data_IF_880042500708
#
_entry.id   IF_880042500708
#
_cell.length_a   1.000
_cell.length_b   1.000
_cell.length_c   1.000
_cell.angle_alpha   90.00
_cell.angle_beta   90.00
_cell.angle_gamma   90.00
#
_symmetry.space_group_name_H-M   'P 1'
#
loop_
_entity.id
_entity.type
_entity.pdbx_description
1 polymer ?
#
# COMPACT_ATOMS: atom_id res chain seq x y z
N UNK A 1 -53.41 42.23 20.54
CA UNK A 1 -51.99 42.39 21.11
C UNK A 1 -51.85 41.16 22.15
N UNK A 2 -51.64 39.52 21.90
CA UNK A 2 -51.65 38.79 22.84
C UNK A 2 -50.28 38.40 23.50
N UNK A 3 -50.09 39.20 24.74
CA UNK A 3 -48.85 38.96 24.97
C UNK A 3 -48.24 37.92 25.06
N UNK A 4 -47.16 38.08 24.27
CA UNK A 4 -46.15 36.37 24.04
C UNK A 4 -45.45 36.87 25.87
N UNK A 5 -46.06 35.66 26.52
CA UNK A 5 -45.50 35.26 27.84
C UNK A 5 -44.47 34.16 27.57
N UNK A 6 -43.49 34.69 27.76
CA UNK A 6 -42.37 33.50 28.14
C UNK A 6 -42.92 32.48 28.59
N UNK A 7 -42.44 31.01 28.16
CA UNK A 7 -42.50 29.69 28.66
C UNK A 7 -42.21 29.77 30.11
N UNK A 8 -42.69 28.88 30.99
CA UNK A 8 -42.33 28.53 32.35
C UNK A 8 -40.93 27.57 32.02
N UNK A 9 -39.52 28.52 33.24
CA UNK A 9 -39.00 28.01 33.34
C UNK A 9 -38.38 26.24 33.05
N UNK A 10 -39.45 25.69 33.74
CA UNK A 10 -38.89 23.94 33.15
C UNK A 10 -39.43 23.65 32.19
N UNK A 11 -40.39 23.99 31.02
CA UNK A 11 -40.45 23.87 29.82
C UNK A 11 -39.27 24.52 28.54
N UNK A 12 -39.03 25.41 29.29
CA UNK A 12 -37.99 26.04 28.30
C UNK A 12 -36.91 25.50 28.89
N UNK A 13 -36.63 24.34 30.10
CA UNK A 13 -34.97 23.24 30.04
C UNK A 13 -35.38 21.96 29.63
N UNK A 14 -36.62 21.72 29.45
CA UNK A 14 -37.27 20.42 28.55
C UNK A 14 -37.02 20.68 27.12
N UNK A 15 -37.50 22.03 26.57
CA UNK A 15 -37.00 21.96 24.80
C UNK A 15 -35.39 22.52 24.48
N UNK A 16 -34.38 22.71 25.58
CA UNK A 16 -33.48 22.20 25.11
C UNK A 16 -32.53 21.38 24.58
N UNK A 17 -31.70 21.20 23.80
CA UNK A 17 -31.28 20.11 23.28
C UNK A 17 -29.94 19.70 24.21
N UNK A 18 -29.11 20.42 24.72
CA UNK A 18 -28.81 19.81 25.77
C UNK A 18 -28.81 19.48 27.20
N UNK A 19 -28.50 18.64 28.24
CA UNK A 19 -29.03 18.21 28.80
C UNK A 19 -28.76 18.45 30.23
N UNK A 20 -29.76 19.17 31.07
CA UNK A 20 -28.87 19.96 32.47
C UNK A 20 -29.00 19.05 33.57
N UNK A 21 -28.02 18.61 34.68
CA UNK A 21 -28.42 17.97 35.60
C UNK A 21 -28.37 18.84 36.80
N UNK A 22 -28.55 18.58 38.12
CA UNK A 22 -28.00 19.49 39.49
C UNK A 22 -27.79 18.03 40.20
N UNK A 23 -26.40 18.16 41.18
CA UNK A 23 -25.88 17.14 41.95
C UNK A 23 -26.06 17.28 43.21
N UNK A 24 -25.88 16.71 44.12
CA UNK A 24 -25.54 17.57 45.59
C UNK A 24 -24.28 17.27 45.87
N UNK A 25 -23.72 17.37 47.26
CA UNK A 25 -22.40 17.12 47.35
C UNK A 25 -21.53 15.88 47.67
N UNK A 26 -22.94 14.73 47.60
CA UNK A 26 -22.15 13.65 47.17
C UNK A 26 -22.14 13.27 45.72
N UNK A 27 -22.47 13.91 44.48
CA UNK A 27 -22.92 13.60 43.45
C UNK A 27 -23.92 12.56 42.97
N UNK A 28 -24.61 12.68 44.16
CA UNK A 28 -26.37 12.45 43.45
C UNK A 28 -27.34 13.00 42.94
N UNK A 29 -27.73 12.60 41.90
CA UNK A 29 -28.53 13.71 40.85
C UNK A 29 -29.51 13.71 41.36
N UNK A 30 -29.83 15.22 41.94
CA UNK A 30 -31.11 16.20 42.09
C UNK A 30 -32.65 16.17 41.31
N UNK A 31 -31.71 16.52 40.39
CA UNK A 31 -32.56 16.77 39.01
C UNK A 31 -31.65 16.39 37.92
N UNK A 32 -32.63 16.03 36.91
CA UNK A 32 -32.34 16.25 35.34
C UNK A 32 -33.52 16.43 34.46
N UNK A 33 -32.86 17.08 33.84
CA UNK A 33 -33.88 17.78 32.41
C UNK A 33 -34.48 16.45 31.32
N UNK A 34 -35.78 16.74 30.81
CA UNK A 34 -35.95 15.62 29.27
C UNK A 34 -34.65 15.30 28.73
N UNK A 35 -33.86 16.29 28.12
CA UNK A 35 -32.46 16.21 27.63
C UNK A 35 -32.09 14.72 27.92
N UNK A 36 -31.66 14.55 29.31
CA UNK A 36 -30.97 13.78 29.69
C UNK A 36 -31.42 12.23 29.00
N UNK A 37 -32.56 11.98 29.66
CA UNK A 37 -33.15 10.58 28.79
C UNK A 37 -32.85 10.23 27.37
N UNK A 38 -33.02 11.54 26.65
CA UNK A 38 -32.53 11.11 25.47
C UNK A 38 -30.99 11.01 24.48
N UNK A 39 -30.46 11.88 25.44
CA UNK A 39 -29.17 11.57 25.73
C UNK A 39 -28.18 10.32 26.54
N UNK A 40 -29.13 9.71 27.66
CA UNK A 40 -28.30 8.68 27.97
C UNK A 40 -28.72 7.85 28.53
N UNK A 41 -30.61 7.68 27.98
CA UNK A 41 -31.50 6.55 27.69
C UNK A 41 -32.16 6.18 29.00
N UNK A 42 -31.65 6.36 30.00
CA UNK A 42 -32.37 6.59 31.37
C UNK A 42 -33.17 7.31 31.63
N UNK A 43 -34.60 7.10 32.60
CA UNK A 43 -35.55 7.78 32.96
C UNK A 43 -35.06 9.05 34.29
N UNK A 44 -35.77 9.59 34.65
CA UNK A 44 -35.17 10.63 35.63
C UNK A 44 -35.18 9.70 37.11
N UNK A 45 -36.51 8.81 37.26
CA UNK A 45 -36.78 8.32 38.42
C UNK A 45 -35.56 6.92 38.59
N UNK A 46 -34.92 6.40 37.37
CA UNK A 46 -33.81 5.46 37.32
C UNK A 46 -32.63 6.02 37.74
N UNK A 47 -32.13 8.03 38.30
CA UNK A 47 -31.12 7.87 38.10
C UNK A 47 -30.94 9.24 39.52
N UNK A 48 -32.19 9.69 39.56
CA UNK A 48 -32.24 10.73 40.69
C UNK A 48 -31.93 9.40 41.86
N UNK A 49 -31.07 10.23 42.82
CA UNK A 49 -30.50 10.14 44.18
C UNK A 49 -29.16 8.88 43.81
N UNK A 50 -28.85 8.13 42.40
CA UNK A 50 -28.07 7.23 42.25
C UNK A 50 -26.38 8.56 42.14
N UNK A 51 -25.57 8.17 42.58
CA UNK A 51 -24.02 9.13 42.04
C UNK A 51 -23.68 8.94 40.86
N UNK A 52 -23.28 10.11 39.99
CA UNK A 52 -22.99 10.64 38.78
C UNK A 52 -22.15 9.31 38.33
N UNK A 53 -21.04 9.17 39.12
CA UNK A 53 -19.62 8.45 38.98
C UNK A 53 -19.75 7.21 38.25
N UNK A 54 -21.12 6.47 38.80
CA UNK A 54 -21.75 5.57 38.05
C UNK A 54 -21.70 5.08 36.93
N UNK A 55 -22.20 6.08 36.28
CA UNK A 55 -22.64 6.16 34.65
C UNK A 55 -21.40 6.87 34.10
N UNK A 56 -20.05 7.22 35.01
CA UNK A 56 -18.79 7.49 33.94
C UNK A 56 -17.84 6.16 33.91
N UNK A 57 -17.87 6.15 32.22
CA UNK A 57 -16.75 5.45 31.81
C UNK A 57 -15.45 4.86 32.97
N UNK A 58 -15.19 3.85 33.15
CA UNK A 58 -14.18 3.45 34.23
C UNK A 58 -12.97 4.01 34.32
N UNK A 59 -12.38 4.31 33.02
CA UNK A 59 -11.35 5.30 32.64
C UNK A 59 -11.11 6.25 33.06
N UNK A 60 -12.26 7.19 32.94
CA UNK A 60 -12.10 8.57 32.99
C UNK A 60 -13.20 8.83 34.54
N UNK A 61 -13.32 7.83 35.66
CA UNK A 61 -14.09 8.30 36.72
C UNK A 61 -12.90 9.09 37.83
N UNK A 62 -11.72 8.64 37.75
CA UNK A 62 -10.76 9.51 38.52
C UNK A 62 -10.44 10.82 38.31
N UNK A 63 -10.49 11.64 36.66
CA UNK A 63 -10.06 12.66 36.32
C UNK A 63 -11.51 13.06 36.42
N UNK A 64 -12.58 12.99 36.17
CA UNK A 64 -13.90 13.22 36.98
C UNK A 64 -14.49 13.48 37.51
N UNK A 65 -13.63 12.85 39.35
CA UNK A 65 -13.63 13.16 40.50
C UNK A 65 -12.41 14.55 40.98
N UNK A 66 -11.45 14.04 40.43
CA UNK A 66 -10.67 15.87 40.16
C UNK A 66 -11.65 16.82 40.13
N UNK A 67 -12.29 16.66 39.06
CA UNK A 67 -12.50 17.85 38.11
C UNK A 67 -13.81 18.83 38.92
N UNK A 68 -14.84 17.67 39.68
CA UNK A 68 -15.40 17.44 40.77
C UNK A 68 -15.27 18.60 41.73
N UNK A 69 -14.01 18.22 42.39
CA UNK A 69 -13.43 18.68 43.59
C UNK A 69 -12.93 20.52 43.19
N UNK A 70 -12.24 20.46 42.16
CA UNK A 70 -11.64 21.88 41.57
C UNK A 70 -13.05 23.02 41.19
N UNK A 71 -13.96 22.04 40.42
CA UNK A 71 -15.45 23.08 40.21
C UNK A 71 -16.29 23.21 42.27
N UNK A 72 -16.28 22.18 42.66
CA UNK A 72 -16.47 22.85 44.83
C UNK A 72 -15.81 23.46 45.53
N UNK A 73 -14.49 23.45 44.95
CA UNK A 73 -13.47 24.74 44.95
C UNK A 73 -13.86 25.68 44.53
N UNK A 74 -14.50 26.11 43.81
CA UNK A 74 -14.55 27.36 43.58
C UNK A 74 -14.65 27.83 41.57
N UNK A 75 -13.48 26.93 41.24
CA UNK A 75 -12.78 27.23 39.72
C UNK A 75 -14.03 26.21 38.75
N UNK A 76 -14.83 26.98 38.31
CA UNK A 76 -15.65 26.85 36.94
C UNK A 76 -14.43 25.84 36.05
N UNK A 77 -15.24 24.71 35.40
CA UNK A 77 -14.12 24.09 34.40
C UNK A 77 -15.10 24.20 33.22
N UNK A 78 -15.30 25.08 32.26
CA UNK A 78 -15.91 24.95 31.46
C UNK A 78 -15.23 23.99 30.41
N UNK A 79 -16.19 23.44 29.17
CA UNK A 79 -15.45 22.13 28.57
C UNK A 79 -14.66 21.08 28.58
N UNK A 80 -15.15 20.75 30.06
CA UNK A 80 -14.42 19.76 30.32
C UNK A 80 -14.69 18.08 29.96
N UNK A 81 -14.24 17.46 29.33
CA UNK A 81 -15.41 16.52 28.90
C UNK A 81 -14.51 14.89 28.77
N UNK A 82 -15.66 13.87 29.01
CA UNK A 82 -15.28 12.94 29.42
C UNK A 82 -16.35 11.75 28.39
N UNK A 83 -16.30 10.11 28.74
CA UNK A 83 -16.82 9.49 28.26
C UNK A 83 -17.88 9.05 29.55
N UNK A 84 -19.12 9.04 29.09
CA UNK A 84 -20.37 7.59 29.78
C UNK A 84 -21.16 6.99 29.12
N UNK A 85 -21.13 5.87 30.06
CA UNK A 85 -22.12 4.82 29.36
C UNK A 85 -23.68 5.00 29.23
N UNK A 86 -24.22 4.89 28.31
CA UNK A 86 -25.60 5.02 28.55
C UNK A 86 -26.53 3.30 28.69
N UNK A 87 -27.52 3.40 28.82
CA UNK A 87 -28.43 2.50 29.75
C UNK A 87 -28.13 1.42 28.74
N UNK A 88 -28.35 1.22 27.02
CA UNK A 88 -27.73 0.61 26.17
C UNK A 88 -26.17 -0.21 25.85
N UNK A 89 -25.68 0.24 27.27
CA UNK A 89 -24.04 -0.33 27.07
C UNK A 89 -23.56 0.80 26.30
N UNK A 90 -23.79 1.73 25.23
CA UNK A 90 -23.45 2.36 24.51
C UNK A 90 -22.35 3.61 25.00
N UNK A 91 -21.53 3.73 24.53
CA UNK A 91 -20.34 5.02 25.37
C UNK A 91 -20.51 6.44 24.41
N UNK A 92 -21.03 7.48 25.02
CA UNK A 92 -21.03 8.67 24.31
C UNK A 92 -20.08 9.57 25.24
N UNK A 93 -19.72 10.69 24.34
CA UNK A 93 -18.27 11.53 24.56
C UNK A 93 -19.39 12.71 24.93
N UNK A 94 -19.26 13.32 26.01
CA UNK A 94 -19.76 14.72 26.54
C UNK A 94 -18.84 15.72 26.97
N UNK A 95 -19.63 16.57 26.69
CA UNK A 95 -18.56 18.49 27.03
C UNK A 95 -19.19 18.63 28.40
N UNK A 96 -18.72 18.80 28.95
CA UNK A 96 -19.78 19.51 30.19
C UNK A 96 -19.22 21.33 30.80
N UNK A 97 -20.39 21.70 31.07
CA UNK A 97 -19.98 23.34 31.41
C UNK A 97 -20.71 23.00 32.91
N UNK A 98 -19.80 23.11 34.20
CA UNK A 98 -20.45 23.56 35.37
C UNK A 98 -19.85 24.01 36.19
N UNK A 99 -21.03 24.16 37.59
CA UNK A 99 -20.79 25.35 38.35
C UNK A 99 -21.11 25.16 39.65
N UNK A 100 -20.13 25.23 40.80
CA UNK A 100 -20.86 25.31 42.02
C UNK A 100 -21.74 26.26 42.36
N UNK A 101 -23.08 26.18 43.38
CA UNK A 101 -23.98 26.99 44.42
C UNK A 101 -23.63 26.67 45.54
N UNK A 102 -22.59 27.73 46.22
CA UNK A 102 -22.26 27.59 47.29
C UNK A 102 -23.83 28.04 48.66
N UNK A 103 -24.39 28.82 47.86
CA UNK A 103 -26.04 29.37 48.64
C UNK A 103 -26.95 28.11 48.37
N UNK A 104 -26.77 26.77 47.88
CA UNK A 104 -28.04 25.78 47.68
C UNK A 104 -26.94 24.46 47.73
N UNK A 105 -25.73 24.60 47.75
CA UNK A 105 -25.29 23.78 48.15
C UNK A 105 -25.09 22.67 47.31
N UNK A 106 -25.61 22.65 45.63
CA UNK A 106 -25.42 21.88 44.77
C UNK A 106 -24.56 22.43 43.28
N UNK A 107 -24.13 21.36 42.44
CA UNK A 107 -23.34 21.33 41.36
C UNK A 107 -24.17 22.01 40.36
N UNK A 108 -24.72 22.58 39.36
CA UNK A 108 -25.34 22.35 38.39
C UNK A 108 -24.71 22.80 37.08
N UNK A 109 -24.93 21.56 36.02
CA UNK A 109 -23.66 21.41 34.75
C UNK A 109 -24.87 20.89 33.75
N UNK A 110 -24.56 21.50 32.77
CA UNK A 110 -25.07 21.35 31.67
C UNK A 110 -24.31 20.17 30.62
N UNK A 111 -24.48 19.49 29.87
CA UNK A 111 -23.93 18.24 29.39
C UNK A 111 -24.25 18.66 27.93
N UNK A 112 -23.45 18.20 26.92
CA UNK A 112 -23.53 18.47 25.51
C UNK A 112 -22.98 17.10 24.73
N UNK A 113 -23.89 16.60 23.94
CA UNK A 113 -22.75 15.34 23.65
C UNK A 113 -22.30 15.81 22.22
N UNK A 114 -21.19 15.33 22.14
CA UNK A 114 -20.27 15.41 21.70
C UNK A 114 -19.47 14.20 20.43
N UNK A 115 -20.67 13.17 20.56
CA UNK A 115 -19.75 11.91 20.31
C UNK A 115 -19.91 11.77 18.62
N UNK A 116 -20.64 12.35 17.70
CA UNK A 116 -20.40 12.73 16.60
C UNK A 116 -19.18 14.08 16.07
N UNK A 117 -19.02 14.76 16.91
CA UNK A 117 -17.80 15.40 16.56
C UNK A 117 -16.29 14.91 17.14
N UNK A 118 -16.30 14.08 17.85
CA UNK A 118 -15.17 13.23 18.05
C UNK A 118 -15.15 12.20 16.88
N UNK A 119 -16.08 11.69 16.75
CA UNK A 119 -15.83 10.16 15.65
C UNK A 119 -15.85 11.19 14.42
N UNK A 120 -16.08 12.29 14.46
CA UNK A 120 -15.53 13.10 13.04
C UNK A 120 -14.04 13.56 12.97
N UNK A 121 -13.54 14.15 13.98
CA UNK A 121 -11.97 14.22 14.20
C UNK A 121 -11.55 12.66 13.99
N UNK A 122 -11.43 11.11 14.80
CA UNK A 122 -11.15 10.49 14.60
C UNK A 122 -10.97 9.79 13.08
N UNK A 123 -11.93 10.28 12.64
CA UNK A 123 -12.22 9.63 10.96
C UNK A 123 -11.31 10.71 10.34
N UNK A 124 -11.19 11.64 10.76
CA UNK A 124 -9.98 13.04 9.50
C UNK A 124 -8.77 12.72 10.37
N UNK A 125 -8.49 12.12 11.42
CA UNK A 125 -7.19 12.02 11.80
C UNK A 125 -6.40 10.44 11.16
N UNK A 126 -7.72 9.50 11.22
CA UNK A 126 -6.96 8.42 10.66
C UNK A 126 -6.88 8.36 9.12
N UNK A 127 -7.67 9.48 8.19
CA UNK A 127 -7.11 9.70 6.80
C UNK A 127 -5.94 10.16 6.63
N UNK A 128 -5.67 11.66 7.56
CA UNK A 128 -3.95 12.22 7.49
C UNK A 128 -3.47 10.85 7.26
N UNK A 129 -3.33 10.49 8.38
CA UNK A 129 -2.62 9.09 9.16
C UNK A 129 -2.20 8.02 7.63
N UNK A 130 -3.72 7.80 7.26
CA UNK A 130 -3.63 6.90 5.80
C UNK A 130 -2.58 7.60 4.84
N UNK A 131 -2.89 8.79 4.35
CA UNK A 131 -2.35 9.63 3.46
C UNK A 131 -1.02 9.71 3.85
N UNK A 132 -0.14 10.05 5.28
CA UNK A 132 1.00 10.00 5.56
C UNK A 132 1.96 8.68 5.61
N UNK A 133 1.13 7.83 5.48
CA UNK A 133 1.77 6.65 5.82
C UNK A 133 2.01 5.69 4.35
N UNK A 134 1.16 5.90 3.47
CA UNK A 134 1.62 6.07 1.77
C UNK A 134 2.78 7.00 1.18
N UNK A 135 3.27 7.66 1.68
CA UNK A 135 4.55 8.78 1.54
C UNK A 135 5.50 7.79 2.74
N UNK A 136 5.39 7.71 3.68
CA UNK A 136 6.18 6.92 4.29
C UNK A 136 7.16 6.03 4.47
N UNK A 137 5.67 5.40 4.16
CA UNK A 137 5.78 3.67 4.36
C UNK A 137 7.09 3.00 2.99
N UNK A 138 8.14 2.01 3.65
CA UNK A 138 9.31 1.59 2.77
C UNK A 138 8.44 1.23 1.55
N UNK A 139 7.47 -0.01 1.98
CA UNK A 139 7.05 -0.64 1.05
C UNK A 139 5.71 -1.22 1.37
N UNK A 140 4.76 -1.66 0.28
CA UNK A 140 3.63 -2.19 0.58
C UNK A 140 2.84 -2.97 1.78
N UNK A 141 3.85 -3.57 2.37
CA UNK A 141 3.76 -4.32 3.93
C UNK A 141 3.52 -3.80 4.58
N UNK A 142 4.65 -2.22 4.92
CA UNK A 142 4.67 -2.02 5.86
C UNK A 142 3.59 -0.87 5.72
N UNK A 143 3.06 -0.12 4.43
CA UNK A 143 2.18 0.09 4.46
C UNK A 143 0.51 -0.37 4.89
N UNK A 144 0.29 -1.71 4.65
CA UNK A 144 -0.90 -2.38 5.07
C UNK A 144 -0.52 -2.45 6.88
N UNK A 145 0.88 -3.07 7.63
CA UNK A 145 0.76 -2.72 8.33
C UNK A 145 0.30 -1.40 9.52
N UNK A 146 0.48 -0.58 9.07
CA UNK A 146 0.13 1.13 9.37
C UNK A 146 -1.37 1.20 9.21
N UNK A 147 -2.24 0.60 7.96
CA UNK A 147 -3.35 0.83 7.68
C UNK A 147 -4.02 -0.15 9.10
N UNK A 148 -3.53 -0.80 9.07
CA UNK A 148 -4.01 -2.15 10.01
C UNK A 148 -3.73 -1.45 11.75
N UNK A 149 -2.81 -0.93 12.12
CA UNK A 149 -2.88 -0.06 13.26
C UNK A 149 -3.86 1.03 13.21
N UNK A 150 -4.34 1.96 12.43
CA UNK A 150 -5.36 2.97 11.93
C UNK A 150 -6.05 2.44 12.20
N UNK A 151 -6.88 1.49 11.55
CA UNK A 151 -8.25 0.76 11.62
C UNK A 151 -8.66 0.69 12.61
N UNK A 152 -7.87 -0.38 13.32
CA UNK A 152 -7.55 -1.14 14.73
C UNK A 152 -7.83 0.15 16.06
N UNK A 153 -8.07 1.73 15.50
CA UNK A 153 -8.03 2.56 16.49
C UNK A 153 -9.69 3.25 16.26
N UNK A 154 -10.20 2.80 15.11
CA UNK A 154 -11.50 3.46 14.85
C UNK A 154 -11.96 2.19 14.72
N UNK A 155 -12.29 0.50 15.14
CA UNK A 155 -13.07 -0.42 15.01
C UNK A 155 -12.07 -1.63 15.58
N UNK A 156 -12.89 -2.29 15.78
CA UNK A 156 -11.89 -3.94 16.40
C UNK A 156 -11.76 -4.46 15.41
N UNK A 157 -10.00 -4.60 15.13
CA UNK A 157 -9.58 -4.83 13.69
C UNK A 157 -8.76 -5.98 14.15
N UNK A 158 -8.69 -7.20 15.27
CA UNK A 158 -7.77 -7.96 15.95
C UNK A 158 -7.11 -9.09 14.75
N UNK A 159 -8.84 -9.50 13.80
CA UNK A 159 -8.26 -10.34 12.48
C UNK A 159 -9.04 -9.05 11.68
N UNK A 160 -7.58 -9.04 10.26
CA UNK A 160 -8.03 -8.05 9.15
C UNK A 160 -6.86 -8.46 8.21
N UNK A 161 -7.74 -8.23 7.40
CA UNK A 161 -6.71 -8.91 5.88
C UNK A 161 -6.97 -7.96 4.83
N UNK A 162 -6.36 -8.22 4.05
CA UNK A 162 -6.00 -7.44 2.86
C UNK A 162 -6.19 -7.99 1.26
N UNK A 163 -6.88 -8.03 0.84
CA UNK A 163 -6.96 -8.69 -0.73
C UNK A 163 -7.14 -7.70 -1.72
N UNK A 164 -6.26 -8.15 -2.38
CA UNK A 164 -5.71 -7.75 -3.47
C UNK A 164 -5.93 -8.29 -5.09
N UNK A 165 -6.52 -7.86 -6.32
CA UNK A 165 -7.24 -8.39 -7.74
C UNK A 165 -6.29 -7.69 -9.02
N UNK A 166 -5.29 -8.75 -9.13
CA UNK A 166 -4.92 -8.23 -10.50
C UNK A 166 -5.79 -8.85 -11.55
N UNK A 167 -6.50 -8.40 -12.23
CA UNK A 167 -7.55 -8.20 -13.29
C UNK A 167 -6.88 -8.78 -14.49
N UNK A 168 -5.46 -8.50 -14.90
CA UNK A 168 -4.79 -9.06 -16.21
C UNK A 168 -4.23 -10.94 -15.99
N UNK A 169 -3.91 -11.17 -14.49
CA UNK A 169 -3.81 -12.56 -14.10
C UNK A 169 -4.44 -13.04 -14.10
N UNK A 170 -5.97 -12.41 -13.45
CA UNK A 170 -7.80 -12.92 -12.77
C UNK A 170 -6.84 -13.92 -11.42
N UNK A 171 -6.40 -12.98 -10.85
CA UNK A 171 -5.38 -13.53 -9.44
C UNK A 171 -6.01 -12.55 -8.53
N UNK A 172 -6.18 -13.02 -7.29
CA UNK A 172 -6.89 -12.32 -6.35
C UNK A 172 -5.50 -12.91 -5.07
N UNK A 173 -5.20 -12.14 -4.47
CA UNK A 173 -3.80 -12.36 -3.42
C UNK A 173 -4.07 -11.78 -2.26
N UNK A 174 -2.90 -11.98 -1.31
CA UNK A 174 -3.49 -11.63 0.37
C UNK A 174 -2.32 -11.01 1.01
N UNK A 175 -1.89 -10.28 0.41
CA UNK A 175 -0.15 -10.01 0.51
C UNK A 175 -0.56 -9.13 2.38
N UNK A 176 -1.55 -9.17 3.00
CA UNK A 176 -1.64 -8.94 4.38
C UNK A 176 -2.37 -9.58 4.97
N UNK A 177 -2.30 -10.57 5.98
CA UNK A 177 -3.19 -11.58 6.74
C UNK A 177 -2.67 -11.32 7.99
N UNK A 178 -3.90 -11.24 8.92
CA UNK A 178 -3.47 -11.23 10.42
C UNK A 178 -4.95 -11.96 10.83
N UNK A 179 -4.77 -13.13 11.63
CA UNK A 179 -5.93 -13.98 12.08
C UNK A 179 -5.63 -14.73 13.26
N UNK A 180 -6.43 -14.44 14.33
CA UNK A 180 -6.19 -15.99 15.20
C UNK A 180 -6.62 -17.31 14.78
N UNK A 181 -6.65 -17.60 13.83
CA UNK A 181 -7.39 -19.27 12.91
C UNK A 181 -7.03 -19.57 11.98
N UNK A 182 -6.52 -18.53 11.23
CA UNK A 182 -6.74 -19.32 10.07
C UNK A 182 -5.52 -18.62 9.10
N UNK A 183 -4.84 -19.29 8.36
CA UNK A 183 -3.80 -19.60 8.04
C UNK A 183 -4.20 -18.27 6.63
N UNK A 184 -2.87 -17.42 5.93
CA UNK A 184 -3.16 -16.33 4.70
C UNK A 184 -3.71 -17.89 3.05
N UNK A 185 -4.74 -17.42 2.89
CA UNK A 185 -5.10 -18.42 1.52
C UNK A 185 -4.27 -18.26 0.26
N UNK A 186 -3.45 -19.36 -0.30
CA UNK A 186 -3.00 -19.14 -1.74
C UNK A 186 -4.04 -18.45 -2.61
N UNK A 187 -2.95 -17.37 -3.78
CA UNK A 187 -3.72 -17.11 -4.70
C UNK A 187 -4.41 -17.55 -5.25
N UNK A 188 -5.75 -17.11 -5.82
CA UNK A 188 -6.70 -18.02 -6.78
C UNK A 188 -7.07 -16.97 -7.24
N UNK A 189 -7.73 -17.50 -8.64
CA UNK A 189 -8.88 -16.54 -9.32
C UNK A 189 -10.02 -16.13 -8.53
N UNK A 190 -10.51 -14.60 -8.74
CA UNK A 190 -11.95 -14.46 -8.49
C UNK A 190 -12.77 -14.92 -8.44
N UNK A 191 -13.38 -15.60 -9.36
CA UNK A 191 -14.36 -16.66 -9.01
C UNK A 191 -14.42 -17.55 -8.37
N UNK A 192 -13.89 -17.93 -7.39
CA UNK A 192 -13.44 -18.77 -6.64
C UNK A 192 -14.73 -19.27 -5.22
N UNK A 193 -15.94 -18.41 -5.43
CA UNK A 193 -17.02 -18.39 -4.90
C UNK A 193 -16.74 -18.01 -2.78
N UNK A 194 -15.41 -17.23 -3.14
CA UNK A 194 -15.54 -16.51 -1.83
C UNK A 194 -16.31 -15.33 -1.07
N UNK A 195 -16.76 -14.85 -0.19
CA UNK A 195 -17.45 -14.03 0.46
C UNK A 195 -16.65 -12.50 -0.15
N UNK A 196 -15.25 -12.59 -0.33
CA UNK A 196 -14.41 -11.53 -0.36
C UNK A 196 -14.43 -11.64 -1.74
N UNK A 197 -14.76 -12.02 -2.58
CA UNK A 197 -14.58 -12.37 -4.07
C UNK A 197 -16.00 -11.33 -4.34
N UNK A 198 -17.01 -11.64 -4.19
CA UNK A 198 -18.54 -11.29 -3.76
C UNK A 198 -18.29 -9.35 -3.38
N UNK A 199 -17.57 -9.23 -2.85
CA UNK A 199 -17.24 -7.98 -2.38
C UNK A 199 -16.42 -6.95 -3.49
N UNK A 200 -15.32 -7.63 -4.14
CA UNK A 200 -14.78 -7.15 -5.03
C UNK A 200 -15.43 -7.28 -6.76
N UNK A 201 -16.16 -8.10 -6.59
CA UNK A 201 -17.34 -7.96 -8.05
C UNK A 201 -18.16 -7.17 -8.04
N UNK A 202 -18.93 -7.33 -6.57
CA UNK A 202 -19.86 -6.47 -6.61
C UNK A 202 -20.09 -5.22 -6.31
N UNK A 203 -18.51 -4.62 -6.03
CA UNK A 203 -18.21 -3.07 -5.42
C UNK A 203 -18.62 -2.75 -4.18
N UNK A 204 -19.64 -3.52 -3.69
CA UNK A 204 -20.25 -2.94 -2.32
C UNK A 204 -19.83 -3.86 -0.84
N UNK A 205 -19.87 -3.05 0.02
CA UNK A 205 -19.81 -3.61 1.04
C UNK A 205 -20.77 -4.94 1.66
N UNK A 206 -20.18 -5.81 2.26
CA UNK A 206 -21.06 -6.77 3.15
C UNK A 206 -20.40 -7.09 4.34
N UNK A 207 -21.61 -7.01 5.40
CA UNK A 207 -21.51 -7.16 6.68
C UNK A 207 -22.47 -8.61 7.31
N UNK A 208 -22.12 -9.41 7.51
CA UNK A 208 -22.45 -10.53 7.89
C UNK A 208 -22.34 -11.02 9.66
N UNK A 209 -23.44 -11.05 10.13
CA UNK A 209 -23.43 -11.32 11.53
C UNK A 209 -24.30 -12.79 11.66
N UNK A 210 -23.84 -13.49 12.85
CA UNK A 210 -24.33 -14.72 13.37
C UNK A 210 -26.02 -14.84 12.90
N UNK A 211 -27.03 -14.14 12.76
CA UNK A 211 -28.24 -14.00 12.46
C UNK A 211 -28.34 -13.94 10.76
N UNK A 212 -27.65 -13.20 10.30
CA UNK A 212 -27.65 -13.24 9.17
C UNK A 212 -26.58 -14.10 7.98
N UNK A 213 -25.77 -15.06 8.43
CA UNK A 213 -24.63 -15.62 7.53
C UNK A 213 -25.74 -16.79 6.55
N UNK A 214 -26.39 -17.34 7.24
CA UNK A 214 -27.28 -18.42 6.59
C UNK A 214 -28.56 -17.87 5.52
N UNK A 215 -28.65 -16.76 5.57
CA UNK A 215 -29.64 -15.92 4.78
C UNK A 215 -28.89 -15.77 3.65
N UNK A 216 -27.64 -15.02 3.79
CA UNK A 216 -26.90 -14.37 2.72
C UNK A 216 -26.01 -15.47 1.85
N UNK A 217 -25.80 -16.44 2.43
CA UNK A 217 -25.09 -17.99 2.26
C UNK A 217 -25.13 -18.36 1.09
N UNK A 218 -26.72 -19.08 1.12
CA UNK A 218 -27.35 -19.63 0.06
C UNK A 218 -26.29 -21.27 -0.01
N UNK A 219 -27.15 -21.82 -0.80
CA UNK A 219 -25.85 -23.35 -1.01
C UNK A 219 -24.71 -22.69 -2.43
N UNK A 220 -24.21 -21.59 -2.41
CA UNK A 220 -23.27 -21.10 -3.61
C UNK A 220 -22.15 -20.63 -2.93
N UNK A 221 -22.28 -19.94 -1.92
CA UNK A 221 -20.87 -19.26 -1.28
C UNK A 221 -20.29 -20.33 -0.08
N UNK A 222 -18.90 -21.08 -0.82
CA UNK A 222 -17.86 -21.65 -0.03
C UNK A 222 -16.87 -20.40 0.85
N UNK A 223 -17.89 -20.59 2.26
CA UNK A 223 -16.83 -20.30 3.40
C UNK A 223 -15.81 -21.10 3.41
N UNK A 224 -14.28 -20.36 3.04
CA UNK A 224 -13.15 -21.30 3.53
C UNK A 224 -12.18 -20.93 4.70
N UNK A 225 -12.51 -21.71 5.78
CA UNK A 225 -11.58 -20.79 6.72
C UNK A 225 -13.21 -21.65 8.11
N UNK A 226 -12.80 -20.94 9.73
CA UNK A 226 -13.59 -21.13 10.96
C UNK A 226 -14.39 -20.29 10.57
N UNK A 227 -15.72 -20.66 10.98
CA UNK A 227 -16.91 -20.14 11.01
C UNK A 227 -16.33 -18.70 11.56
N UNK A 228 -16.75 -17.32 11.56
CA UNK A 228 -16.58 -16.50 11.91
C UNK A 228 -17.78 -15.84 12.37
N UNK A 229 -18.12 -15.20 13.38
CA UNK A 229 -19.63 -14.87 14.19
C UNK A 229 -19.92 -13.40 13.36
N UNK A 230 -19.09 -12.52 13.11
CA UNK A 230 -19.53 -11.42 12.17
C UNK A 230 -17.63 -11.10 11.51
N UNK A 231 -18.57 -10.87 9.95
CA UNK A 231 -17.67 -10.93 9.34
C UNK A 231 -17.69 -9.58 8.28
N UNK A 232 -17.10 -8.50 8.39
CA UNK A 232 -17.66 -7.08 7.66
C UNK A 232 -16.17 -7.44 6.40
N UNK A 233 -16.48 -7.30 5.02
CA UNK A 233 -15.84 -6.86 4.18
C UNK A 233 -15.93 -5.67 3.13
N UNK A 234 -14.90 -4.39 2.87
CA UNK A 234 -15.58 -3.35 2.13
C UNK A 234 -14.33 -3.40 0.73
N UNK A 235 -15.19 -3.25 -0.08
CA UNK A 235 -14.41 -2.88 -1.57
C UNK A 235 -13.37 -2.12 -1.47
N UNK A 236 -12.42 -2.02 -1.75
CA UNK A 236 -11.02 -0.87 -2.55
C UNK A 236 -11.14 -0.32 -3.69
N UNK A 237 -11.91 0.89 -3.79
CA UNK A 237 -12.39 0.97 -4.95
C UNK A 237 -11.05 2.29 -5.29
N UNK A 238 -10.17 2.19 -6.30
CA UNK A 238 -9.12 3.55 -6.83
C UNK A 238 -9.73 4.32 -8.41
N UNK A 239 -9.14 5.81 -8.41
CA UNK A 239 -9.61 5.76 -9.63
C UNK A 239 -9.43 4.74 -10.83
N UNK A 240 -8.83 3.83 -11.09
CA UNK A 240 -8.32 2.89 -11.89
C UNK A 240 -9.57 2.01 -12.14
N UNK A 241 -9.91 1.64 -10.59
CA UNK A 241 -11.27 1.03 -10.79
C UNK A 241 -10.66 -0.12 -9.63
N UNK A 242 -11.98 -1.25 -9.10
CA UNK A 242 -11.76 -2.02 -7.86
C UNK A 242 -10.40 -2.77 -8.18
N UNK A 243 -9.29 -2.24 -6.92
CA UNK A 243 -8.71 -2.92 -6.91
C UNK A 243 -8.03 -4.20 -6.02
N UNK A 244 -9.34 -4.47 -5.05
CA UNK A 244 -9.18 -5.47 -3.87
C UNK A 244 -10.69 -5.36 -2.90
N UNK A 245 -10.39 -5.91 -1.50
CA UNK A 245 -11.13 -5.55 -0.47
C UNK A 245 -10.30 -5.59 0.85
N UNK A 246 -10.88 -5.24 1.45
CA UNK A 246 -10.24 -4.84 3.09
C UNK A 246 -11.54 -5.30 3.84
N UNK A 247 -10.92 -6.23 4.96
CA UNK A 247 -11.78 -7.21 5.64
C UNK A 247 -11.23 -7.57 6.99
N UNK A 248 -12.64 -7.61 7.59
CA UNK A 248 -12.39 -7.44 9.51
C UNK A 248 -13.35 -8.46 9.69
N UNK A 249 -12.61 -9.16 10.69
CA UNK A 249 -14.17 -10.64 11.40
C UNK A 249 -13.67 -11.08 12.32
N UNK A 250 -15.16 -11.41 13.57
CA UNK A 250 -14.78 -12.04 14.59
C UNK A 250 -14.98 -13.05 14.93
N UNK A 251 -14.44 -13.72 16.10
CA UNK A 251 -14.46 -14.80 16.47
C UNK A 251 -15.61 -15.23 17.90
N UNK A 252 -15.35 -14.43 18.28
CA UNK A 252 -15.95 -13.99 19.68
C UNK A 252 -17.35 -12.91 19.74
N UNK A 253 -18.12 -13.39 20.90
CA UNK A 253 -19.59 -12.71 20.61
C UNK A 253 -19.05 -11.36 21.55
N UNK A 254 -18.16 -10.92 21.86
CA UNK A 254 -17.82 -10.14 22.46
C UNK A 254 -17.78 -8.82 21.43
N UNK A 255 -17.56 -9.04 20.01
CA UNK A 255 -16.58 -8.03 19.34
C UNK A 255 -17.66 -8.20 18.24
N UNK A 256 -18.87 -7.84 18.00
CA UNK A 256 -19.96 -7.25 17.03
C UNK A 256 -19.78 -6.06 15.72
N UNK A 257 -20.32 -6.53 14.73
CA UNK A 257 -19.94 -5.51 13.51
C UNK A 257 -20.98 -4.86 13.62
N UNK A 258 -21.19 -3.29 12.88
CA UNK A 258 -22.87 -2.75 13.19
C UNK A 258 -22.77 -2.31 11.99
N UNK A 259 -23.84 -1.85 11.18
CA UNK A 259 -23.70 -0.46 9.59
C UNK A 259 -23.21 0.33 10.07
N UNK A 260 -22.67 0.89 11.50
CA UNK A 260 -21.81 2.17 11.60
C UNK A 260 -20.36 1.80 11.30
N UNK A 261 -19.92 0.53 11.84
CA UNK A 261 -18.77 -0.01 11.23
C UNK A 261 -18.28 0.09 9.98
N UNK A 262 -19.88 -0.71 9.41
CA UNK A 262 -19.43 -0.99 7.56
C UNK A 262 -19.07 0.69 6.88
N UNK A 263 -19.87 1.10 7.33
CA UNK A 263 -20.12 2.96 6.93
C UNK A 263 -18.78 3.50 7.01
N UNK A 264 -17.92 3.16 8.65
CA UNK A 264 -16.94 4.06 8.84
C UNK A 264 -15.55 3.08 7.50
N UNK A 265 -15.86 1.89 7.80
CA UNK A 265 -15.24 1.17 7.32
C UNK A 265 -14.63 1.57 5.76
N UNK A 266 -16.17 1.76 4.61
CA UNK A 266 -16.55 1.68 3.71
C UNK A 266 -15.74 3.36 3.17
N UNK A 267 -16.26 4.19 4.26
CA UNK A 267 -15.29 5.43 4.02
C UNK A 267 -14.13 5.29 4.16
N UNK A 268 -13.52 4.79 5.28
CA UNK A 268 -12.12 4.83 5.06
C UNK A 268 -11.01 3.98 3.85
N UNK A 269 -11.66 2.92 3.39
CA UNK A 269 -11.09 2.33 2.34
C UNK A 269 -10.79 2.50 0.97
N UNK A 270 -12.07 3.75 0.53
CA UNK A 270 -11.56 4.68 -0.72
C UNK A 270 -9.89 5.48 -0.63
N UNK A 271 -9.23 6.26 0.73
CA UNK A 271 -8.74 6.70 0.95
C UNK A 271 -6.96 4.98 0.96
N UNK A 272 -7.73 4.64 1.84
CA UNK A 272 -6.37 3.09 1.69
C UNK A 272 -6.77 2.61 0.21
N UNK A 273 -7.47 2.45 -0.62
CA UNK A 273 -7.08 2.43 -2.23
C UNK A 273 -6.08 3.24 -2.65
N UNK A 274 -6.43 4.24 -2.61
CA UNK A 274 -5.63 5.58 -3.44
C UNK A 274 -3.96 5.12 -2.71
N UNK A 275 -4.01 5.45 -1.36
CA UNK A 275 -2.69 4.73 -0.96
C UNK A 275 -2.09 3.76 -1.22
N UNK A 276 -2.87 2.69 -1.54
CA UNK A 276 -1.93 1.49 -2.14
C UNK A 276 -2.02 1.59 -3.14
N UNK A 277 -3.04 2.03 -4.66
CA UNK A 277 -2.45 2.81 -5.73
C UNK A 277 -1.07 3.51 -6.13
N UNK A 278 -0.87 4.43 -5.35
CA UNK A 278 0.08 5.43 -5.16
C UNK A 278 1.08 4.67 -4.74
N UNK A 279 1.17 3.75 -4.04
CA UNK A 279 2.71 2.70 -3.67
C UNK A 279 2.79 1.89 -4.47
N UNK A 280 2.01 1.79 -5.57
CA UNK A 280 2.10 0.72 -6.74
C UNK A 280 2.67 1.60 -7.97
N UNK A 281 2.24 2.64 -7.89
CA UNK A 281 2.63 2.85 -8.93
C UNK A 281 4.06 3.95 -9.25
N UNK A 282 4.41 4.49 -7.53
CA UNK A 282 5.55 4.86 -7.45
C UNK A 282 6.86 3.43 -7.27
N UNK A 283 6.88 2.42 -6.87
CA UNK A 283 7.37 1.24 -6.89
C UNK A 283 7.77 1.26 -8.16
N UNK A 284 6.36 1.14 -9.46
CA UNK A 284 6.36 0.47 -10.75
C UNK A 284 6.87 1.69 -11.07
N UNK A 285 7.24 2.83 -11.08
CA UNK A 285 7.96 4.03 -11.42
C UNK A 285 9.28 4.35 -11.65
N UNK A 286 9.84 3.71 -10.37
CA UNK A 286 11.51 3.50 -9.96
C UNK A 286 11.41 2.28 -10.81
N UNK A 287 10.76 0.75 -11.02
CA UNK A 287 11.02 -0.35 -11.46
C UNK A 287 11.26 0.03 -13.41
N UNK A 288 10.39 0.86 -13.82
CA UNK A 288 10.73 1.30 -14.91
C UNK A 288 11.61 1.73 -15.54
N UNK A 289 12.04 3.02 -14.20
CA UNK A 289 13.08 3.86 -14.70
C UNK A 289 14.83 3.14 -14.73
N UNK A 290 14.49 1.90 -13.83
CA UNK A 290 15.85 1.25 -14.05
C UNK A 290 15.56 0.03 -15.20
N UNK A 291 14.11 -0.30 -15.68
CA UNK A 291 14.31 -2.02 -16.48
C UNK A 291 13.28 -1.63 -17.67
N UNK A 292 13.97 -2.65 -18.90
CA UNK A 292 13.38 -2.13 -20.02
C UNK A 292 12.01 -3.67 -19.51
N UNK A 293 10.70 -2.47 -19.95
CA UNK A 293 9.47 -2.86 -19.67
C UNK A 293 8.94 -4.50 -20.29
N UNK A 294 9.60 -4.34 -22.03
CA UNK A 294 9.15 -5.15 -22.99
C UNK A 294 9.68 -7.25 -22.16
N UNK A 295 11.16 -6.67 -21.54
CA UNK A 295 12.62 -7.95 -21.75
C UNK A 295 12.41 -8.18 -20.11
N UNK A 296 12.32 -6.97 -19.22
CA UNK A 296 12.36 -7.56 -17.62
C UNK A 296 13.64 -7.44 -17.48
N UNK A 297 14.82 -6.89 -18.60
CA UNK A 297 16.79 -6.50 -18.36
C UNK A 297 16.61 -5.16 -17.87
N UNK A 298 17.54 -4.59 -17.07
CA UNK A 298 18.21 -3.34 -16.73
C UNK A 298 17.92 -2.35 -17.99
N UNK A 299 17.61 -1.66 -18.02
CA UNK A 299 17.38 -0.70 -19.75
C UNK A 299 19.18 0.20 -19.16
N UNK A 300 19.25 1.20 -20.73
CA UNK A 300 20.21 2.00 -20.63
C UNK A 300 20.77 2.52 -19.53
N UNK A 301 20.28 3.27 -18.69
CA UNK A 301 20.12 3.97 -17.32
C UNK A 301 21.23 2.99 -16.29
N UNK A 302 20.34 1.84 -15.84
CA UNK A 302 20.78 1.32 -14.30
C UNK A 302 22.09 0.34 -15.48
N UNK A 303 22.29 -0.34 -16.33
CA UNK A 303 23.27 -0.81 -16.75
C UNK A 303 24.11 0.12 -16.85
N UNK A 304 24.26 1.36 -17.29
CA UNK A 304 25.24 2.40 -17.13
C UNK A 304 25.86 2.16 -15.48
N UNK A 305 25.13 2.74 -14.59
CA UNK A 305 25.16 2.79 -13.45
C UNK A 305 26.27 1.59 -12.57
N UNK A 306 25.67 0.58 -13.15
CA UNK A 306 25.68 -0.49 -12.94
C UNK A 306 27.25 -1.12 -13.70
N UNK A 307 27.45 -0.75 -14.69
CA UNK A 307 29.24 -0.17 -15.21
C UNK A 307 29.74 0.89 -14.49
N UNK A 308 29.60 1.56 -13.89
CA UNK A 308 30.18 3.15 -13.39
C UNK A 308 30.73 2.18 -11.51
N UNK A 309 29.65 1.62 -11.32
CA UNK A 309 30.23 0.91 -9.78
C UNK A 309 31.59 -0.73 -10.14
N UNK A 310 30.87 -1.18 -10.80
CA UNK A 310 31.74 -2.83 -11.50
C UNK A 310 33.61 -1.72 -11.95
N UNK A 311 33.10 -0.68 -12.20
CA UNK A 311 34.61 -0.19 -13.13
C UNK A 311 35.37 0.87 -11.73
N UNK A 312 34.80 1.34 -10.68
CA UNK A 312 35.17 1.46 -9.28
C UNK A 312 35.72 0.77 -8.56
N UNK A 313 35.15 -0.71 -8.34
CA UNK A 313 35.69 -1.83 -7.87
C UNK A 313 37.06 -2.83 -8.24
N UNK A 314 36.72 -2.59 -9.78
CA UNK A 314 37.79 -3.18 -10.46
C UNK A 314 39.24 -2.42 -10.81
N UNK A 315 39.13 -1.35 -10.21
CA UNK A 315 40.04 -0.23 -10.28
C UNK A 315 40.64 -0.12 -9.12
N UNK A 316 39.82 -0.46 -7.62
CA UNK A 316 40.28 -0.56 -6.52
C UNK A 316 41.01 -2.07 -6.33
N UNK A 317 40.40 -3.10 -6.57
CA UNK A 317 40.82 -4.46 -6.84
C UNK A 317 41.64 -4.67 -7.25
N UNK A 318 42.39 -4.26 -8.58
CA UNK A 318 43.35 -4.38 -9.58
C UNK A 318 42.67 -5.84 -10.45
N UNK A 319 41.00 -5.54 -10.82
CA UNK A 319 40.27 -6.66 -11.82
C UNK A 319 40.30 -6.30 -12.92
N UNK A 320 40.08 -7.12 -13.76
CA UNK A 320 39.20 -6.90 -15.24
C UNK A 320 38.34 -7.26 -15.71
N UNK A 321 37.13 -6.27 -16.04
CA UNK A 321 35.67 -7.09 -16.27
C UNK A 321 35.67 -6.76 -18.09
N UNK A 322 34.48 -7.26 -18.61
CA UNK A 322 34.28 -6.86 -20.07
C UNK A 322 33.32 -6.38 -20.29
N UNK A 323 32.79 -5.34 -21.07
CA UNK A 323 31.77 -5.03 -22.01
C UNK A 323 31.43 -5.40 -22.82
N UNK A 324 30.12 -6.05 -23.97
CA UNK A 324 29.52 -6.67 -24.84
C UNK A 324 28.62 -5.38 -25.76
N UNK A 325 28.63 -5.19 -26.41
CA UNK A 325 27.66 -4.32 -27.36
C UNK A 325 27.26 -5.56 -28.66
N UNK A 326 25.90 -5.80 -28.16
CA UNK A 326 25.10 -6.98 -29.05
C UNK A 326 24.08 -6.26 -29.89
N UNK A 327 23.82 -6.34 -31.08
CA UNK A 327 23.21 -6.13 -32.12
C UNK A 327 22.35 -7.45 -32.99
N UNK A 328 20.86 -7.36 -33.23
CA UNK A 328 20.21 -8.55 -33.63
C UNK A 328 20.32 -8.27 -35.27
N UNK A 329 20.92 -9.13 -35.86
CA UNK A 329 21.10 -8.60 -37.56
C UNK A 329 19.91 -8.82 -38.21
N UNK A 330 19.66 -8.31 -38.91
CA UNK A 330 18.00 -7.76 -39.90
C UNK A 330 16.92 -7.59 -39.03
N UNK A 331 17.33 -7.68 -37.73
CA UNK A 331 15.80 -7.66 -36.38
C UNK A 331 14.98 -6.50 -37.59
N UNK A 332 14.87 -5.64 -38.05
CA UNK A 332 14.01 -4.68 -38.71
C UNK A 332 13.16 -5.68 -39.94
N UNK A 333 13.81 -6.23 -40.48
CA UNK A 333 13.00 -7.54 -41.15
C UNK A 333 12.30 -8.48 -41.02
N UNK A 334 12.81 -8.63 -39.97
CA UNK A 334 12.26 -10.02 -39.15
C UNK A 334 10.77 -9.04 -38.52
N UNK A 335 10.70 -7.85 -38.43
CA UNK A 335 9.26 -7.06 -37.95
C UNK A 335 8.56 -7.14 -39.32
N UNK A 336 9.65 -6.32 -39.80
CA UNK A 336 8.57 -6.22 -41.63
C UNK A 336 7.86 -7.37 -41.98
N UNK A 337 8.43 -8.69 -41.87
CA UNK A 337 7.85 -9.88 -42.56
C UNK A 337 6.89 -10.33 -41.04
N UNK A 338 7.26 -10.18 -40.26
CA UNK A 338 6.41 -11.30 -39.02
C UNK A 338 5.64 -10.11 -38.14
N UNK A 339 5.76 -9.19 -38.43
CA UNK A 339 4.85 -8.04 -37.01
C UNK A 339 5.27 -7.74 -35.74
N UNK A 340 5.49 -6.82 -35.29
CA UNK A 340 5.89 -6.25 -34.25
C UNK A 340 5.37 -6.99 -32.72
N UNK A 341 4.27 -7.69 -33.29
CA UNK A 341 4.13 -8.67 -31.76
C UNK A 341 5.32 -10.11 -31.54
N UNK A 342 5.59 -10.49 -33.16
CA UNK A 342 6.57 -11.49 -33.05
C UNK A 342 8.18 -10.72 -32.98
N UNK A 343 8.27 -9.51 -33.30
CA UNK A 343 9.56 -9.01 -33.02
C UNK A 343 9.99 -8.99 -31.37
N UNK A 344 8.76 -8.72 -30.35
CA UNK A 344 8.65 -8.22 -28.91
C UNK A 344 8.66 -9.98 -28.42
N UNK A 345 8.34 -11.15 -29.12
CA UNK A 345 8.72 -11.98 -28.20
C UNK A 345 9.89 -12.56 -28.81
N UNK A 346 10.39 -12.13 -29.96
CA UNK A 346 12.05 -12.19 -30.38
C UNK A 346 13.31 -11.55 -29.56
N UNK A 347 12.64 -10.39 -29.46
CA UNK A 347 13.64 -9.87 -27.89
C UNK A 347 13.62 -10.33 -26.45
N UNK A 348 12.45 -10.64 -26.02
CA UNK A 348 12.15 -11.34 -25.07
C UNK A 348 13.10 -12.68 -24.96
N UNK A 349 12.68 -13.39 -25.95
CA UNK A 349 13.52 -14.56 -25.98
C UNK A 349 15.10 -14.40 -26.22
N UNK A 350 15.30 -13.22 -26.72
CA UNK A 350 16.44 -12.98 -26.73
C UNK A 350 17.63 -12.54 -25.68
N UNK A 351 16.38 -11.91 -24.53
CA UNK A 351 16.82 -11.74 -23.59
C UNK A 351 17.48 -12.73 -22.53
N UNK A 352 16.25 -13.82 -22.08
CA UNK A 352 16.41 -14.67 -21.81
C UNK A 352 17.36 -15.75 -22.40
N UNK A 353 17.97 -15.84 -23.64
CA UNK A 353 18.50 -16.74 -24.15
C UNK A 353 20.45 -16.19 -23.70
N UNK A 354 20.32 -14.84 -23.48
CA UNK A 354 22.13 -14.01 -23.18
C UNK A 354 21.85 -14.34 -21.59
N UNK A 355 20.42 -13.85 -20.79
CA UNK A 355 20.65 -14.38 -19.83
C UNK A 355 21.26 -16.13 -19.04
N UNK A 356 20.56 -16.80 -19.80
CA UNK A 356 21.49 -18.61 -19.57
C UNK A 356 22.59 -18.49 -19.71
N UNK A 357 23.05 -17.32 -20.83
CA UNK A 357 25.16 -17.93 -20.77
C UNK A 357 25.66 -17.45 -19.89
N UNK A 358 25.26 -16.49 -18.97
CA UNK A 358 25.78 -15.76 -18.11
C UNK A 358 25.66 -16.25 -16.59
N UNK A 359 26.45 -15.70 -15.53
CA UNK A 359 26.47 -15.78 -14.09
C UNK A 359 25.42 -14.98 -13.22
N UNK A 360 25.45 -15.25 -12.37
CA UNK A 360 24.53 -14.09 -11.56
C UNK A 360 25.48 -12.98 -11.32
N UNK A 361 26.34 -13.07 -11.35
CA UNK A 361 26.93 -11.91 -11.22
C UNK A 361 27.10 -11.01 -11.99
N UNK A 362 26.95 -11.23 -13.42
CA UNK A 362 27.21 -10.81 -14.53
C UNK A 362 25.94 -10.08 -14.78
N UNK A 363 25.90 -8.66 -15.87
CA UNK A 363 24.54 -8.35 -15.87
C UNK A 363 24.59 -8.23 -17.15
N UNK A 364 23.15 -8.28 -17.68
CA UNK A 364 22.50 -8.29 -19.54
C UNK A 364 22.01 -7.14 -18.99
N UNK A 365 21.77 -6.27 -20.45
CA UNK A 365 20.77 -4.69 -20.43
C UNK A 365 20.60 -4.80 -21.91
N UNK A 366 19.44 -4.15 -21.99
CA UNK A 366 18.48 -3.81 -23.18
C UNK A 366 19.03 -2.40 -23.79
N UNK A 367 19.78 -1.56 -24.38
CA UNK A 367 20.31 -0.36 -24.22
C UNK A 367 18.70 0.83 -25.14
N UNK A 368 18.23 -0.06 -26.07
CA UNK A 368 16.93 0.15 -27.00
C UNK A 368 17.09 -0.57 -28.18
N UNK A 369 15.66 -0.76 -28.81
CA UNK A 369 15.53 -1.32 -29.92
C UNK A 369 16.03 -2.60 -30.16
N UNK A 370 16.81 -3.17 -30.87
CA UNK A 370 17.67 -4.32 -30.87
C UNK A 370 18.83 -4.39 -30.09
N UNK A 371 19.37 -3.29 -29.74
CA UNK A 371 20.47 -3.59 -29.05
C UNK A 371 20.48 -4.07 -27.49
N UNK A 372 21.58 -4.80 -27.07
CA UNK A 372 21.93 -5.44 -26.19
C UNK A 372 23.05 -4.86 -25.45
N UNK A 373 23.50 -5.13 -24.08
CA UNK A 373 24.96 -5.04 -23.19
C UNK A 373 25.43 -5.86 -22.57
N UNK A 374 25.95 -6.20 -22.70
CA UNK A 374 26.45 -7.13 -21.69
C UNK A 374 27.74 -6.89 -20.49
N UNK A 375 27.80 -6.88 -19.18
CA UNK A 375 28.80 -6.60 -18.37
C UNK A 375 29.51 -8.04 -17.57
N UNK A 376 30.66 -8.39 -17.91
CA UNK A 376 31.33 -9.21 -17.54
C UNK A 376 31.96 -8.87 -16.05
N UNK A 377 32.17 -9.78 -14.74
CA UNK A 377 33.17 -9.58 -13.92
C UNK A 377 34.09 -10.42 -13.68
N UNK A 378 35.26 -9.83 -13.12
CA UNK A 378 36.20 -10.68 -12.99
C UNK A 378 36.74 -11.81 -13.64
N UNK A 379 37.07 -11.11 -15.00
CA UNK A 379 37.54 -11.82 -15.70
C UNK A 379 38.84 -12.02 -16.16
N UNK A 380 39.65 -12.91 -16.17
CA UNK A 380 41.17 -13.14 -15.49
C UNK A 380 42.56 -12.86 -16.98
N UNK A 381 41.43 -12.93 -18.62
CA UNK A 381 42.14 -12.92 -19.70
C UNK A 381 41.06 -12.29 -20.24
N UNK A 382 41.84 -11.54 -21.44
CA UNK A 382 40.61 -11.46 -22.62
C UNK A 382 39.99 -11.93 -23.40
N UNK A 383 40.55 -13.60 -23.56
CA UNK A 383 39.85 -14.67 -23.97
C UNK A 383 39.09 -15.00 -23.18
N UNK A 384 38.66 -14.70 -21.97
CA UNK A 384 37.58 -15.38 -21.47
C UNK A 384 36.54 -14.67 -21.50
N UNK A 385 36.12 -13.60 -22.06
CA UNK A 385 35.51 -12.55 -22.78
C UNK A 385 34.73 -13.21 -23.84
N UNK A 386 36.14 -13.62 -24.87
CA UNK A 386 35.16 -14.25 -26.09
C UNK A 386 34.89 -15.33 -26.21
N UNK A 387 34.84 -16.07 -25.14
CA UNK A 387 34.46 -17.60 -24.90
C UNK A 387 32.75 -17.61 -24.44
N UNK A 388 32.13 -16.47 -23.72
CA UNK A 388 31.44 -16.32 -23.29
C UNK A 388 30.49 -15.46 -24.43
N UNK A 389 31.31 -14.85 -25.45
CA UNK A 389 30.42 -14.23 -26.38
C UNK A 389 30.07 -14.74 -27.13
N UNK A 390 30.94 -15.75 -27.47
CA UNK A 390 31.08 -17.17 -28.69
C UNK A 390 29.65 -18.03 -28.26
N UNK A 391 29.81 -18.65 -26.97
CA UNK A 391 28.32 -19.06 -26.35
C UNK A 391 27.36 -17.94 -26.59
N UNK A 392 27.33 -16.82 -26.49
CA UNK A 392 26.22 -16.02 -26.90
C UNK A 392 25.51 -15.94 -27.64
N UNK A 393 26.66 -16.00 -28.92
CA UNK A 393 26.59 -15.74 -30.13
C UNK A 393 25.44 -16.94 -30.80
N UNK A 394 26.09 -18.21 -30.14
CA UNK A 394 25.97 -19.39 -30.60
C UNK A 394 24.59 -19.87 -30.46
N UNK A 395 24.02 -19.39 -28.95
CA UNK A 395 22.98 -19.14 -28.60
C UNK A 395 21.93 -18.59 -29.27
N UNK A 396 21.80 -17.08 -29.96
CA UNK A 396 21.46 -16.43 -30.49
C UNK A 396 21.03 -17.08 -32.27
N UNK A 397 22.03 -17.46 -32.54
CA UNK A 397 21.96 -17.76 -33.87
C UNK A 397 20.91 -19.47 -34.02
N UNK A 398 20.41 -20.33 -32.39
CA UNK A 398 19.45 -21.09 -32.74
C UNK A 398 18.22 -20.82 -33.18
N UNK A 399 17.36 -21.53 -33.95
CA UNK A 399 16.18 -21.59 -34.65
C UNK A 399 15.17 -20.41 -33.14
N UNK A 400 14.40 -19.25 -33.22
CA UNK A 400 13.18 -19.36 -32.12
C UNK A 400 12.23 -19.74 -32.49
N UNK A 401 11.15 -20.14 -31.84
CA UNK A 401 10.08 -20.88 -32.01
C UNK A 401 8.79 -19.54 -31.97
N UNK A 402 8.64 -19.07 -33.16
CA UNK A 402 7.60 -18.20 -33.55
C UNK A 402 6.77 -18.91 -34.88
N UNK A 403 5.64 -19.06 -34.01
CA UNK A 403 4.94 -19.43 -35.03
C UNK A 403 5.14 -21.23 -35.45
N UNK A 404 4.09 -21.24 -36.64
CA UNK A 404 4.83 -22.66 -37.48
C UNK A 404 5.89 -22.72 -37.63
N UNK A 405 6.67 -21.94 -38.46
CA UNK A 405 8.05 -21.63 -38.99
C UNK A 405 8.99 -20.81 -37.81
N UNK A 406 9.87 -21.85 -37.25
CA UNK A 406 11.29 -21.52 -36.63
C UNK A 406 11.72 -19.99 -37.40
N UNK A 407 11.91 -19.06 -36.63
CA UNK A 407 12.71 -17.74 -37.41
C UNK A 407 14.20 -17.68 -36.99
N UNK A 408 15.15 -17.30 -37.69
CA UNK A 408 16.45 -17.71 -37.34
C UNK A 408 16.98 -15.87 -37.77
N UNK A 409 18.18 -16.07 -36.45
CA UNK A 409 18.31 -14.71 -36.50
C UNK A 409 19.60 -14.67 -36.44
N UNK A 410 20.63 -13.68 -36.27
CA UNK A 410 22.03 -13.97 -36.05
C UNK A 410 22.07 -12.47 -35.11
N UNK A 411 23.16 -12.68 -34.54
CA UNK A 411 23.60 -10.70 -33.64
C UNK A 411 25.47 -11.04 -34.34
N UNK A 412 25.75 -9.67 -34.09
CA UNK A 412 26.65 -9.25 -33.94
C UNK A 412 27.27 -8.79 -32.94
N UNK A 413 28.63 -9.22 -31.97
CA UNK A 413 28.99 -9.14 -31.15
C UNK A 413 30.12 -8.07 -31.00
N UNK A 414 30.69 -7.13 -30.23
CA UNK A 414 31.63 -5.92 -29.97
C UNK A 414 32.02 -6.47 -28.68
N UNK A 415 33.44 -6.10 -28.49
CA UNK A 415 33.77 -6.83 -26.99
C UNK A 415 35.11 -5.55 -26.73
N UNK A 416 34.53 -5.15 -25.55
CA UNK A 416 35.92 -4.45 -24.79
C UNK A 416 35.74 -4.36 -23.33
N UNK A 417 37.36 -4.70 -23.18
CA UNK A 417 38.36 -5.14 -22.19
C UNK A 417 38.63 -3.92 -21.19
N UNK A 418 37.94 -3.79 -19.95
CA UNK A 418 38.91 -3.23 -18.86
C UNK A 418 40.23 -3.70 -18.53
N UNK A 419 41.86 -2.85 -18.30
CA UNK A 419 42.00 -1.39 -18.47
C UNK A 419 41.82 -1.56 -19.68
N UNK A 420 42.41 -2.59 -20.71
CA UNK A 420 43.23 -2.67 -21.93
C UNK A 420 42.48 -1.85 -23.04
N UNK A 421 41.08 -1.71 -23.20
CA UNK A 421 40.29 -1.17 -24.41
C UNK A 421 39.57 0.08 -23.75
N UNK A 422 40.14 0.72 -22.59
CA UNK A 422 39.66 2.07 -21.81
C UNK A 422 39.47 1.41 -20.30
N UNK A 423 39.60 2.89 -19.53
CA UNK A 423 39.54 2.98 -18.50
C UNK A 423 38.16 4.02 -17.93
N UNK A 424 37.14 4.33 -18.61
CA UNK A 424 35.87 4.77 -18.41
C UNK A 424 34.70 3.88 -18.83
N UNK A 425 33.51 4.48 -18.36
CA UNK A 425 32.39 3.80 -19.09
C UNK A 425 32.34 4.35 -20.59
N UNK A 426 32.38 5.29 -20.92
CA UNK A 426 32.74 6.01 -22.16
C UNK A 426 33.15 5.16 -23.35
N UNK A 427 34.32 5.63 -22.82
CA UNK A 427 35.81 4.74 -23.92
C UNK A 427 35.03 3.09 -23.94
N UNK A 428 34.83 2.35 -23.15
CA UNK A 428 34.50 0.76 -23.78
C UNK A 428 32.93 0.78 -24.40
N UNK A 429 32.34 1.52 -23.52
CA UNK A 429 30.95 1.26 -24.16
C UNK A 429 31.27 1.80 -25.86
N UNK A 430 31.65 3.01 -26.23
CA UNK A 430 32.24 3.24 -27.36
C UNK A 430 33.33 2.32 -28.39
N UNK A 431 33.83 1.57 -27.56
CA UNK A 431 35.20 0.32 -28.47
C UNK A 431 34.56 -0.77 -28.41
N UNK A 432 33.18 -1.24 -27.81
CA UNK A 432 32.52 -2.08 -27.99
C UNK A 432 31.80 -2.15 -28.50
N UNK A 433 31.04 -0.91 -29.19
CA UNK A 433 29.82 -0.47 -30.39
C UNK A 433 30.82 -0.18 -31.43
N UNK A 434 32.04 -0.04 -31.50
CA UNK A 434 32.76 0.28 -32.81
C UNK A 434 32.98 -1.44 -33.43
N UNK A 435 33.79 -2.01 -32.51
CA UNK A 435 33.71 -3.33 -32.67
C UNK A 435 32.77 -4.58 -32.98
N UNK A 436 31.76 -3.87 -32.47
CA UNK A 436 30.10 -4.63 -33.37
C UNK A 436 30.13 -4.33 -34.86
N UNK A 437 30.21 -2.81 -35.46
CA UNK A 437 29.87 -2.18 -35.89
C UNK A 437 30.66 -2.82 -37.14
N UNK A 438 32.17 -3.08 -36.99
CA UNK A 438 33.02 -3.92 -37.88
C UNK A 438 32.75 -4.86 -37.63
N UNK A 439 32.27 -5.66 -37.27
CA UNK A 439 31.37 -7.36 -37.22
C UNK A 439 30.57 -7.52 -37.83
N UNK A 440 29.71 -6.26 -38.44
CA UNK A 440 28.54 -5.85 -38.88
C UNK A 440 29.07 -5.98 -40.41
N UNK A 441 29.76 -5.06 -40.50
CA UNK A 441 30.54 -4.87 -42.04
C UNK A 441 31.02 -5.84 -42.40
N UNK A 442 31.93 -6.56 -41.56
CA UNK A 442 32.95 -7.81 -42.65
C UNK A 442 32.11 -9.32 -42.44
N UNK A 443 30.14 -9.01 -42.17
CA UNK A 443 29.81 -10.06 -42.74
C UNK A 443 28.05 -10.14 -42.18
N UNK A 444 28.27 -10.08 -40.66
CA UNK A 444 27.76 -10.59 -39.37
C UNK A 444 27.67 -11.59 -39.08
N UNK A 445 27.13 -11.80 -38.10
CA UNK A 445 27.21 -13.43 -37.31
C UNK A 445 28.33 -13.62 -37.17
N UNK A 446 29.14 -12.83 -36.08
CA UNK A 446 30.85 -12.77 -36.02
C UNK A 446 30.62 -11.86 -34.64
N UNK A 447 31.73 -11.76 -34.12
CA UNK A 447 32.56 -11.36 -32.91
C UNK A 447 33.34 -10.02 -33.56
N UNK A 448 33.60 -8.99 -32.78
CA UNK A 448 35.07 -8.09 -32.69
C UNK A 448 35.02 -8.25 -31.27
N UNK A 449 36.71 -7.88 -31.26
CA UNK A 449 37.27 -7.31 -30.30
C UNK A 449 37.55 -5.84 -30.25
N UNK A 450 37.60 -5.12 -29.48
CA UNK A 450 38.56 -3.71 -29.41
C UNK A 450 39.62 -3.73 -29.62
N UNK A 451 40.23 -2.66 -30.46
CA UNK A 451 41.50 -2.86 -30.46
C UNK A 451 42.27 -1.83 -29.64
N UNK A 452 43.31 -2.08 -28.95
CA UNK A 452 43.83 -1.20 -27.83
C UNK A 452 44.05 0.07 -28.44
N UNK A 453 44.20 1.13 -27.51
CA UNK A 453 44.06 2.47 -28.02
C UNK A 453 45.22 2.51 -28.05
N UNK A 454 45.38 3.09 -29.59
CA UNK A 454 46.92 4.25 -30.21
C UNK A 454 46.93 4.94 -29.13
N UNK A 455 47.88 4.98 -28.35
CA UNK A 455 48.25 5.88 -27.75
C UNK A 455 49.10 7.76 -28.71
N UNK A 456 48.60 7.88 -29.68
CA UNK A 456 49.22 8.81 -30.30
C UNK A 456 48.91 10.21 -29.59
N UNK A 457 49.79 10.63 -29.31
CA UNK A 457 49.77 11.69 -28.26
C UNK A 457 49.07 13.18 -28.84
N UNK A 458 47.97 13.04 -29.65
CA UNK A 458 47.45 14.03 -30.27
C UNK A 458 45.87 14.53 -29.80
N UNK A 459 45.70 14.39 -28.41
CA UNK A 459 44.44 14.83 -28.10
C UNK A 459 45.22 15.68 -26.95
N UNK A 460 45.67 16.28 -26.50
CA UNK A 460 46.35 17.53 -26.10
C UNK A 460 46.00 18.67 -26.22
N UNK A 461 45.08 18.86 -27.20
CA UNK A 461 45.06 20.54 -28.08
C UNK A 461 43.72 21.20 -28.57
N UNK A 462 42.58 20.13 -27.16
CA UNK A 462 40.98 21.01 -27.68
C UNK A 462 41.14 21.35 -26.37
N UNK A 463 41.90 22.04 -25.14
CA UNK A 463 41.05 22.77 -24.13
C UNK A 463 41.80 23.68 -24.25
N UNK A 464 41.39 24.59 -24.68
CA UNK A 464 41.75 26.23 -24.21
C UNK A 464 40.43 27.70 -24.78
#
# INVERSE_FOLDING_TARGET
MEKNSCPPLPTLMDLLLDAICVVDTEGRYLYVSAAYERMFGYLPEEVLGRPMIELVHPDDRERTLQATREIMGGQPKPNFQNRYIRKDGRVVHIMWSARWSEADQVRIAVAHDITELKRAESVQAALLAISEAAHTAKDLLALFERIHQIIGELLPARNFFVALYDERRDELSFPYFIDEYDEPPAPRPLGSGMLTSEVIRSGQPLLLTHGTFSSVLGDSLAYSGRDSLDWLGVPLTAPSGGIGAIVVQSYSGEVRYTVEHQALLQFVSNQVAAAIERKQNATWLQYIAGHDVLTDLPNRELFHDRLETALATARRDHQRLSVFYIDLDRFKQANDSYGHDAGDLLLCETARRIRQCLRESDTVGRLGGDEFAVLLLGIHRPEDAFVIAEKIRHALNQPFALGDGGLQISSSIGIAVYPEHGEDRKQLMRHADTAMYEAKKQGRNRLGMADAPDFSEDDAALDV
#
